data_IF_148811210190
#
_entry.id   IF_148811210190
#
_cell.length_a   1.000
_cell.length_b   1.000
_cell.length_c   1.000
_cell.angle_alpha   90.00
_cell.angle_beta   90.00
_cell.angle_gamma   90.00
#
_symmetry.space_group_name_H-M   'P 1'
#
loop_
_entity.id
_entity.type
_entity.pdbx_description
1 polymer ?
#
# COMPACT_ATOMS: atom_id res chain seq x y z
N UNK A 1 18.22 0.36 28.45
CA UNK A 1 18.90 -0.38 27.24
C UNK A 1 18.39 -0.64 26.27
N UNK A 2 18.49 0.45 25.21
CA UNK A 2 17.49 0.53 24.06
C UNK A 2 18.75 -0.11 23.14
N UNK A 3 18.25 -1.70 22.66
CA UNK A 3 18.63 -2.10 21.56
C UNK A 3 17.76 -1.78 20.09
N UNK A 4 17.79 -0.98 19.44
CA UNK A 4 16.78 -1.15 18.72
C UNK A 4 17.29 -1.08 16.74
N UNK A 5 17.42 -1.98 16.48
CA UNK A 5 18.56 -2.37 15.21
C UNK A 5 18.51 -1.62 14.41
N UNK A 6 19.51 -0.43 14.08
CA UNK A 6 19.46 -0.12 12.90
C UNK A 6 19.72 -0.78 11.44
N UNK A 7 18.85 -1.71 10.97
CA UNK A 7 18.48 -2.08 9.82
C UNK A 7 19.12 -0.96 8.57
N UNK A 8 20.61 -1.68 8.76
CA UNK A 8 21.39 -1.17 7.44
C UNK A 8 20.92 -1.98 6.66
N UNK A 9 20.47 -1.94 5.17
CA UNK A 9 19.76 -2.59 3.89
C UNK A 9 21.56 -3.27 3.54
N UNK A 10 21.72 -4.37 4.07
CA UNK A 10 23.36 -5.20 3.42
C UNK A 10 22.43 -6.11 2.01
N UNK A 11 22.07 -5.56 1.37
CA UNK A 11 21.97 -6.01 -0.22
C UNK A 11 22.13 -5.19 -1.23
N UNK A 12 23.07 -5.74 -2.07
CA UNK A 12 23.10 -4.65 -3.43
C UNK A 12 21.82 -5.36 -4.33
N UNK A 13 21.73 -4.42 -5.23
CA UNK A 13 20.79 -5.01 -6.57
C UNK A 13 19.41 -5.72 -6.17
N UNK A 14 18.57 -5.91 -5.23
CA UNK A 14 17.36 -6.46 -4.95
C UNK A 14 16.47 -5.83 -4.28
N UNK A 15 15.17 -5.04 -5.30
CA UNK A 15 14.43 -4.34 -4.34
C UNK A 15 13.76 -4.70 -2.84
N UNK A 16 13.87 -3.76 -2.33
CA UNK A 16 13.09 -4.03 -0.85
C UNK A 16 12.14 -5.07 -0.60
N UNK A 17 12.30 -5.82 0.26
CA UNK A 17 11.29 -6.89 0.35
C UNK A 17 10.03 -6.07 0.88
N UNK A 18 9.62 -4.96 1.68
CA UNK A 18 9.06 -4.68 2.16
C UNK A 18 8.47 -3.98 0.76
N UNK A 19 8.75 -3.59 -0.16
CA UNK A 19 8.55 -2.58 -1.40
C UNK A 19 7.08 -3.81 -2.17
N UNK A 20 8.50 -5.02 -2.58
CA UNK A 20 7.50 -6.38 -2.94
C UNK A 20 6.41 -6.46 -2.58
N UNK A 21 6.56 -6.57 -0.84
CA UNK A 21 5.07 -6.96 -0.08
C UNK A 21 3.92 -5.95 -0.76
N UNK A 22 4.02 -4.63 -0.27
CA UNK A 22 3.27 -3.15 -0.51
C UNK A 22 2.63 -3.79 -2.10
N UNK A 23 3.54 -3.77 -3.15
CA UNK A 23 3.00 -4.11 -4.64
C UNK A 23 2.06 -5.47 -4.50
N UNK A 24 2.39 -6.31 -3.81
CA UNK A 24 1.64 -7.84 -3.74
C UNK A 24 0.45 -6.81 -3.43
N UNK A 25 0.26 -6.87 -1.44
CA UNK A 25 -1.24 -6.24 -1.05
C UNK A 25 -1.66 -5.19 -1.58
N UNK A 26 -1.06 -4.27 -2.47
CA UNK A 26 -1.93 -3.49 -3.37
C UNK A 26 -2.59 -4.24 -4.49
N UNK A 27 -2.03 -4.81 -5.37
CA UNK A 27 -2.37 -6.13 -6.15
C UNK A 27 -3.70 -6.78 -5.82
N UNK A 28 -3.55 -7.18 -4.87
CA UNK A 28 -5.18 -7.94 -3.97
C UNK A 28 -6.14 -7.30 -3.63
N UNK A 29 -5.69 -6.18 -2.81
CA UNK A 29 -6.65 -5.18 -2.88
C UNK A 29 -7.32 -4.29 -3.90
N UNK A 30 -6.91 -4.39 -5.09
CA UNK A 30 -7.40 -3.84 -6.35
C UNK A 30 -8.19 -4.62 -7.05
N UNK A 31 -7.71 -6.32 -6.79
CA UNK A 31 -9.20 -7.23 -7.48
C UNK A 31 -9.95 -7.37 -6.49
N UNK A 32 -9.51 -7.10 -5.16
CA UNK A 32 -10.71 -7.62 -4.27
C UNK A 32 -11.86 -6.38 -4.36
N UNK A 33 -11.60 -5.08 -4.49
CA UNK A 33 -12.33 -3.78 -4.75
C UNK A 33 -12.66 -4.30 -6.29
N UNK A 34 -12.15 -4.53 -7.35
CA UNK A 34 -12.62 -5.09 -8.43
C UNK A 34 -13.88 -5.53 -8.70
N UNK A 35 -13.61 -6.75 -7.98
CA UNK A 35 -14.83 -7.71 -7.28
C UNK A 35 -15.94 -7.84 -6.39
N UNK A 36 -15.85 -6.16 -5.81
CA UNK A 36 -16.85 -6.29 -4.82
C UNK A 36 -18.15 -5.78 -5.64
N UNK A 37 -19.41 -6.11 -4.97
CA UNK A 37 -20.80 -6.41 -6.01
C UNK A 37 -21.09 -4.69 -5.16
N UNK A 38 -20.73 -4.56 -4.26
CA UNK A 38 -21.29 -3.67 -3.38
C UNK A 38 -20.64 -2.11 -3.95
N UNK A 39 -21.56 -0.96 -4.24
CA UNK A 39 -21.40 -0.02 -5.03
C UNK A 39 -21.11 0.97 -3.63
N UNK A 40 -19.61 1.39 -3.14
CA UNK A 40 -18.78 2.43 -2.51
C UNK A 40 -19.54 3.62 -3.12
N UNK A 41 -20.25 4.88 -2.57
CA UNK A 41 -20.09 5.98 -2.59
C UNK A 41 -19.13 6.83 -3.04
N UNK A 42 -17.63 6.88 -2.73
CA UNK A 42 -16.05 6.72 -2.38
C UNK A 42 -15.31 5.88 -3.40
N UNK A 43 -16.32 4.47 -4.59
CA UNK A 43 -14.74 3.77 -4.65
C UNK A 43 -14.55 4.56 -5.90
N UNK A 44 -14.59 5.15 -6.78
CA UNK A 44 -13.94 5.90 -8.03
C UNK A 44 -12.11 6.73 -6.86
N UNK A 45 -12.60 6.66 -5.95
CA UNK A 45 -11.91 7.78 -5.03
C UNK A 45 -10.81 6.72 -4.33
N UNK A 46 -11.20 5.60 -4.01
CA UNK A 46 -10.38 4.23 -3.70
C UNK A 46 -9.15 3.67 -4.33
N UNK A 47 -10.40 3.14 -5.66
CA UNK A 47 -9.52 2.71 -7.10
C UNK A 47 -8.18 4.07 -7.48
N UNK A 48 -8.30 5.31 -7.66
CA UNK A 48 -7.50 6.38 -7.88
C UNK A 48 -5.90 5.90 -6.69
N UNK A 49 -6.25 6.03 -5.86
CA UNK A 49 -5.19 6.09 -4.46
C UNK A 49 -5.04 5.00 -4.45
N UNK A 50 -5.35 3.98 -4.88
CA UNK A 50 -4.85 2.40 -5.25
C UNK A 50 -3.70 2.76 -6.45
N UNK A 51 -4.19 3.33 -7.13
CA UNK A 51 -3.31 3.55 -8.10
C UNK A 51 -2.13 4.26 -8.15
N UNK A 52 -2.26 5.42 -6.99
CA UNK A 52 -1.16 6.26 -6.78
C UNK A 52 -0.32 5.42 -5.88
N UNK A 53 -0.75 4.64 -5.20
CA UNK A 53 0.22 3.94 -4.46
C UNK A 53 0.58 3.07 -5.22
N UNK A 54 0.47 2.62 -6.60
CA UNK A 54 1.11 1.28 -7.13
C UNK A 54 2.17 2.03 -7.83
N UNK A 55 1.52 2.84 -8.46
CA UNK A 55 2.90 4.21 -8.88
C UNK A 55 3.86 4.33 -8.08
N UNK A 56 3.81 4.63 -7.07
CA UNK A 56 4.56 4.86 -5.68
C UNK A 56 5.52 3.90 -5.38
N UNK A 57 4.83 2.48 -5.41
CA UNK A 57 5.72 1.27 -5.43
C UNK A 57 6.33 0.63 -6.36
N UNK A 58 6.53 1.06 -7.58
CA UNK A 58 7.04 0.60 -9.08
C UNK A 58 7.85 1.86 -9.54
N UNK A 59 7.75 3.12 -9.00
CA UNK A 59 8.89 4.34 -9.04
C UNK A 59 9.62 3.63 -8.11
N UNK A 60 11.14 2.84 -9.01
CA UNK A 60 12.47 2.66 -8.42
C UNK A 60 13.27 3.65 -7.85
N UNK A 61 13.15 4.07 -6.78
CA UNK A 61 13.63 4.67 -5.75
C UNK A 61 14.03 4.14 -4.96
N UNK A 62 15.15 3.89 -4.37
CA UNK A 62 15.83 2.58 -3.74
C UNK A 62 15.24 3.33 -2.46
N UNK A 63 14.01 3.16 -1.91
CA UNK A 63 13.54 3.62 -0.45
C UNK A 63 12.43 3.73 -0.26
N UNK A 64 12.24 2.57 1.09
CA UNK A 64 10.86 2.85 1.18
C UNK A 64 9.96 3.87 1.29
N UNK A 65 8.59 4.10 1.18
CA UNK A 65 7.70 4.92 1.12
C UNK A 65 7.05 5.10 2.56
N UNK A 66 7.88 6.62 2.49
CA UNK A 66 7.42 7.12 4.13
C UNK A 66 6.64 6.59 5.21
N UNK A 67 6.74 5.88 6.22
CA UNK A 67 5.56 5.21 7.09
C UNK A 67 4.41 6.36 7.44
N UNK A 68 4.62 7.93 7.46
CA UNK A 68 3.33 8.69 7.62
C UNK A 68 2.74 8.93 6.10
N UNK A 69 3.21 8.71 4.90
CA UNK A 69 2.56 8.83 3.79
C UNK A 69 1.74 7.18 3.51
N UNK A 70 2.61 5.80 3.47
CA UNK A 70 1.36 5.06 3.52
C UNK A 70 0.65 5.27 4.84
N UNK A 71 0.60 5.45 5.96
CA UNK A 71 -1.01 5.40 6.83
C UNK A 71 -1.85 6.58 6.50
N UNK A 72 -1.05 7.84 5.49
CA UNK A 72 -2.08 8.56 5.40
C UNK A 72 -3.11 7.92 3.83
N UNK A 73 -2.44 6.90 3.11
CA UNK A 73 -3.16 6.36 1.87
C UNK A 73 -3.91 5.31 2.50
N UNK A 74 -3.83 4.66 3.71
CA UNK A 74 -4.26 3.44 3.90
C UNK A 74 -5.87 4.21 4.58
N UNK A 75 -5.41 5.06 5.73
CA UNK A 75 -6.48 5.70 6.03
C UNK A 75 -7.65 6.68 4.99
N UNK A 76 -7.34 6.91 4.04
CA UNK A 76 -8.22 7.65 2.76
C UNK A 76 -8.56 6.48 2.22
N UNK A 77 -8.03 5.03 1.94
CA UNK A 77 -8.51 3.83 1.71
C UNK A 77 -9.84 3.49 2.39
N UNK A 78 -9.03 3.29 3.87
CA UNK A 78 -10.35 2.91 5.12
C UNK A 78 -11.76 4.28 5.40
N UNK A 79 -11.20 5.28 4.79
CA UNK A 79 -12.72 5.92 5.15
C UNK A 79 -13.50 6.29 4.01
N UNK A 80 -12.70 5.35 2.33
CA UNK A 80 -14.01 5.50 1.02
C UNK A 80 -14.39 4.27 1.09
N UNK A 81 -13.84 3.34 1.59
CA UNK A 81 -14.76 1.70 1.78
C UNK A 81 -15.21 1.71 2.67
N UNK A 82 -15.05 1.98 3.82
CA UNK A 82 -15.33 1.89 5.29
C UNK A 82 -13.63 0.60 5.32
N UNK A 83 -13.77 -0.31 6.71
CA UNK A 83 -13.22 -1.25 6.88
C UNK A 83 -12.26 -1.67 5.74
N UNK A 84 -10.69 -2.46 5.51
CA UNK A 84 -10.28 -2.60 4.85
C UNK A 84 -11.01 -4.41 4.88
N UNK A 85 -11.10 -4.67 5.68
CA UNK A 85 -11.49 -6.02 6.02
C UNK A 85 -13.58 -5.88 5.51
N UNK A 86 -13.88 -5.06 5.12
CA UNK A 86 -14.86 -5.37 3.90
C UNK A 86 -14.58 -5.82 2.75
N UNK A 87 -13.47 -5.73 2.34
CA UNK A 87 -12.85 -6.47 0.67
C UNK A 87 -12.61 -7.31 1.58
N UNK A 88 -13.75 -8.84 1.08
CA UNK A 88 -13.20 -9.97 0.80
C UNK A 88 -12.54 -10.69 0.08
#
# INVERSE_FOLDING_TARGET
>A
MLRSLGQRPVTGGKEDPRVVGLRAAVSRLRRELAAHPGEFPDRAIAEDELAALAALSAATAPGIPEVPRLRRSLLLIAGSIGSVSALR
#
